data_IF_098282778954
#
_entry.id   IF_098282778954
#
_cell.length_a   1.000
_cell.length_b   1.000
_cell.length_c   1.000
_cell.angle_alpha   90.00
_cell.angle_beta   90.00
_cell.angle_gamma   90.00
#
_symmetry.space_group_name_H-M   'P 1'
#
loop_
_entity.id
_entity.type
_entity.pdbx_description
1 polymer ?
#
# COMPACT_ATOMS: atom_id res chain seq x y z
N UNK A 1 -24.30 18.59 2.20
CA UNK A 1 -23.97 17.72 3.61
C UNK A 1 -24.74 16.62 3.80
N UNK A 2 -24.10 15.54 3.22
CA UNK A 2 -24.58 14.10 3.06
C UNK A 2 -24.21 13.30 4.63
N UNK A 3 -25.63 13.15 5.54
CA UNK A 3 -25.32 12.64 6.16
C UNK A 3 -25.81 11.10 5.72
N UNK A 4 -24.39 10.65 6.14
CA UNK A 4 -25.18 8.75 6.13
C UNK A 4 -25.14 8.17 7.30
N UNK A 5 -26.77 7.60 7.11
CA UNK A 5 -27.68 6.73 8.01
C UNK A 5 -26.94 5.50 7.63
N UNK A 6 -26.43 4.90 9.64
CA UNK A 6 -26.15 4.15 9.90
C UNK A 6 -27.25 3.06 9.58
N UNK A 7 -26.82 1.96 8.69
CA UNK A 7 -27.69 0.22 8.47
C UNK A 7 -27.93 -0.12 9.96
N UNK A 8 -29.09 -0.57 10.40
CA UNK A 8 -29.70 -0.75 11.19
C UNK A 8 -29.09 -2.26 12.04
N UNK A 9 -28.30 -3.03 10.92
CA UNK A 9 -28.19 -4.57 11.43
C UNK A 9 -26.78 -4.92 12.00
N UNK A 10 -26.20 -3.86 12.23
CA UNK A 10 -24.69 -4.27 12.96
C UNK A 10 -24.26 -4.09 14.71
N UNK A 11 -24.41 -4.64 15.18
CA UNK A 11 -24.16 -4.25 17.09
C UNK A 11 -22.87 -4.03 16.88
N UNK A 12 -22.11 -2.89 16.80
CA UNK A 12 -20.91 -2.61 16.96
C UNK A 12 -20.18 -2.76 18.26
N UNK A 13 -21.23 -2.68 19.18
CA UNK A 13 -20.82 -2.61 20.92
C UNK A 13 -20.16 -3.97 20.95
N UNK A 14 -21.26 -5.06 20.65
CA UNK A 14 -21.18 -6.26 20.70
C UNK A 14 -19.69 -7.33 19.54
N UNK A 15 -19.67 -6.24 18.35
CA UNK A 15 -18.81 -6.74 17.22
C UNK A 15 -17.30 -6.07 17.53
N UNK A 16 -16.80 -5.30 18.30
CA UNK A 16 -15.63 -4.49 19.08
C UNK A 16 -15.22 -5.47 20.74
N UNK A 17 -16.15 -5.69 21.32
CA UNK A 17 -16.05 -6.53 22.70
C UNK A 17 -15.74 -8.28 22.86
N UNK A 18 -16.46 -8.85 21.15
CA UNK A 18 -16.01 -10.21 21.44
C UNK A 18 -15.15 -10.49 20.28
N UNK A 19 -14.56 -9.85 19.45
CA UNK A 19 -13.47 -9.68 18.13
C UNK A 19 -12.06 -8.98 18.78
N UNK A 20 -11.31 -9.46 19.09
CA UNK A 20 -10.23 -8.58 19.46
C UNK A 20 -9.62 -8.54 17.85
N UNK A 21 -9.35 -6.82 18.28
CA UNK A 21 -8.38 -5.97 17.37
C UNK A 21 -7.81 -6.44 17.41
N UNK A 22 -6.46 -7.23 17.40
CA UNK A 22 -5.34 -7.03 18.53
C UNK A 22 -4.35 -6.10 17.56
N UNK A 23 -5.05 -5.01 16.92
CA UNK A 23 -3.56 -4.27 16.58
C UNK A 23 -4.89 -2.62 16.36
N UNK A 24 -6.08 -2.72 16.88
CA UNK A 24 -6.40 -1.38 16.62
C UNK A 24 -6.12 -0.58 17.58
N UNK A 25 -5.38 0.53 17.85
CA UNK A 25 -5.35 1.30 19.57
C UNK A 25 -6.89 1.40 19.47
N UNK A 26 -7.21 0.80 20.63
CA UNK A 26 -8.36 1.09 21.52
C UNK A 26 -8.97 2.95 21.84
N UNK A 27 -7.72 3.20 21.47
CA UNK A 27 -7.56 5.13 21.01
C UNK A 27 -8.62 5.76 19.89
N UNK A 28 -8.63 4.59 19.32
CA UNK A 28 -9.21 5.34 17.88
C UNK A 28 -10.98 5.37 17.62
N UNK A 29 -11.30 5.03 18.67
CA UNK A 29 -12.84 4.10 18.77
C UNK A 29 -13.54 4.89 20.32
N UNK A 30 -14.57 4.95 20.43
CA UNK A 30 -14.99 5.42 21.60
C UNK A 30 -15.92 4.20 22.47
N UNK A 31 -16.08 3.92 22.79
CA UNK A 31 -17.19 2.91 23.53
C UNK A 31 -18.02 2.21 23.26
N UNK A 32 -18.55 3.10 22.08
CA UNK A 32 -20.29 3.20 21.17
C UNK A 32 -19.75 2.77 19.91
N UNK A 33 -18.56 2.50 19.50
CA UNK A 33 -18.06 2.11 18.34
C UNK A 33 -17.64 3.36 17.26
N UNK A 34 -18.23 4.70 17.73
CA UNK A 34 -17.91 5.59 16.76
C UNK A 34 -16.23 5.74 16.61
N UNK A 35 -15.69 6.40 15.68
CA UNK A 35 -14.76 6.75 15.47
C UNK A 35 -14.20 8.12 15.94
N UNK A 36 -12.87 7.74 16.99
CA UNK A 36 -12.83 9.45 17.91
C UNK A 36 -12.07 9.93 17.00
N UNK A 37 -12.66 11.84 16.16
CA UNK A 37 -11.70 12.35 16.41
C UNK A 37 -10.73 12.09 16.21
N UNK A 38 -9.52 11.98 15.33
CA UNK A 38 -7.91 11.93 15.76
C UNK A 38 -7.89 13.38 14.95
N UNK A 39 -7.79 14.73 16.34
CA UNK A 39 -7.10 15.97 15.85
C UNK A 39 -6.19 16.07 15.09
N UNK A 40 -5.37 15.30 15.42
CA UNK A 40 -3.44 15.64 14.73
C UNK A 40 -3.45 14.05 14.34
N UNK A 41 -2.81 13.94 12.90
CA UNK A 41 -2.36 12.90 12.25
C UNK A 41 -0.98 12.65 13.10
N UNK A 42 -0.04 13.81 13.25
CA UNK A 42 1.17 13.77 13.87
C UNK A 42 1.57 13.06 14.69
N UNK A 43 0.37 13.02 16.35
CA UNK A 43 0.18 12.58 16.99
C UNK A 43 0.33 11.25 17.18
N UNK A 44 -0.93 10.68 16.26
CA UNK A 44 -0.79 9.56 16.15
C UNK A 44 0.06 8.25 16.02
N UNK A 45 0.65 9.00 14.68
CA UNK A 45 1.94 8.15 14.16
C UNK A 45 3.18 8.20 15.08
N UNK A 46 3.51 9.47 15.80
CA UNK A 46 4.89 9.39 17.04
C UNK A 46 4.04 8.22 17.84
N UNK A 47 2.59 8.01 18.21
CA UNK A 47 2.38 7.36 19.53
C UNK A 47 2.47 5.56 18.54
N UNK A 48 2.53 5.45 17.35
CA UNK A 48 2.36 4.07 16.85
C UNK A 48 4.20 3.55 16.60
N UNK A 49 4.89 4.42 15.95
CA UNK A 49 6.63 4.57 16.15
C UNK A 49 6.87 4.53 17.36
N UNK A 50 6.01 5.28 18.76
CA UNK A 50 6.94 4.51 19.62
C UNK A 50 7.00 3.26 20.31
N UNK A 51 5.22 2.70 19.66
CA UNK A 51 5.12 1.56 20.34
C UNK A 51 6.01 0.18 19.55
N UNK A 52 5.92 0.76 18.70
CA UNK A 52 7.32 -0.25 17.82
C UNK A 52 8.58 -0.57 18.31
N UNK A 53 9.32 0.61 19.33
CA UNK A 53 10.64 0.75 19.66
C UNK A 53 10.10 -0.19 20.64
N UNK A 54 9.21 -0.58 21.69
CA UNK A 54 9.30 -1.33 23.09
C UNK A 54 9.54 -2.55 22.66
N UNK A 55 8.96 -3.26 21.68
CA UNK A 55 9.76 -4.94 21.03
C UNK A 55 10.67 -5.12 20.55
N UNK A 56 11.73 -4.90 20.68
CA UNK A 56 13.57 -5.18 20.75
C UNK A 56 13.78 -6.23 21.69
N UNK A 57 13.87 -7.34 21.95
CA UNK A 57 14.40 -8.12 23.16
C UNK A 57 16.00 -7.84 23.13
N UNK A 58 16.51 -7.38 24.35
CA UNK A 58 17.81 -7.86 24.38
C UNK A 58 18.38 -9.21 24.27
N UNK A 59 19.17 -9.25 23.52
CA UNK A 59 20.01 -10.79 23.88
C UNK A 59 20.57 -10.61 24.48
N UNK A 60 20.98 -11.21 25.72
CA UNK A 60 22.09 -11.92 26.67
C UNK A 60 22.35 -13.28 26.22
N UNK A 61 23.65 -13.26 26.52
CA UNK A 61 24.24 -14.39 26.11
C UNK A 61 24.33 -16.12 27.33
N UNK A 62 24.38 -17.19 26.49
CA UNK A 62 25.14 -18.58 26.81
C UNK A 62 24.68 -19.49 26.91
N UNK A 63 24.84 -20.76 25.91
CA UNK A 63 24.94 -21.89 26.17
C UNK A 63 25.36 -22.80 27.85
N UNK A 64 24.56 -24.12 27.74
CA UNK A 64 25.47 -25.58 27.42
C UNK A 64 25.03 -26.82 26.58
N UNK A 65 25.33 -27.01 25.46
CA UNK A 65 25.64 -28.45 25.01
C UNK A 65 24.66 -29.56 25.57
N UNK A 66 24.22 -30.40 24.98
CA UNK A 66 24.47 -31.79 24.37
C UNK A 66 23.86 -33.11 25.53
N UNK A 67 23.51 -34.44 24.40
CA UNK A 67 23.03 -35.93 24.69
C UNK A 67 21.94 -36.00 23.97
N UNK A 68 21.37 -37.01 23.49
CA UNK A 68 22.12 -38.53 22.78
C UNK A 68 20.52 -39.32 22.98
N UNK A 69 19.94 -39.47 21.90
CA UNK A 69 19.56 -41.26 21.79
C UNK A 69 18.65 -42.02 22.80
N UNK A 70 17.62 -42.31 22.09
CA UNK A 70 17.20 -44.16 21.25
C UNK A 70 15.79 -44.16 21.31
N UNK A 71 15.79 -45.08 19.85
CA UNK A 71 14.09 -45.83 19.39
C UNK A 71 13.22 -45.66 19.81
N UNK A 72 11.77 -46.21 19.51
CA UNK A 72 11.25 -46.84 18.25
C UNK A 72 9.89 -47.14 18.73
N UNK A 73 9.06 -47.41 17.45
CA UNK A 73 8.24 -48.03 17.06
C UNK A 73 6.18 -48.23 17.84
N UNK A 74 5.46 -47.70 16.41
CA UNK A 74 4.15 -48.56 16.54
C UNK A 74 3.19 -47.72 15.76
N UNK A 75 2.97 -48.46 14.29
CA UNK A 75 1.88 -48.10 13.59
C UNK A 75 0.57 -48.02 14.09
N UNK A 76 -0.19 -47.00 13.62
CA UNK A 76 -2.06 -47.80 13.12
C UNK A 76 -2.67 -46.19 12.59
N UNK A 77 -3.43 -46.66 11.85
CA UNK A 77 -4.68 -46.11 11.17
C UNK A 77 -4.82 -44.70 10.75
N UNK A 78 -5.14 -44.57 9.01
CA UNK A 78 -4.98 -43.30 8.59
C UNK A 78 -6.14 -42.18 8.86
N UNK A 79 -5.47 -40.87 8.36
CA UNK A 79 -6.90 -39.93 7.84
C UNK A 79 -5.99 -39.49 6.80
N UNK A 80 -6.40 -39.39 5.79
CA UNK A 80 -6.26 -38.65 4.33
C UNK A 80 -6.36 -37.25 4.86
N UNK A 81 -5.60 -36.55 5.54
CA UNK A 81 -6.03 -34.96 5.94
C UNK A 81 -5.45 -34.13 4.70
N UNK A 82 -6.44 -33.83 4.11
CA UNK A 82 -6.32 -33.15 2.83
C UNK A 82 -5.62 -31.65 3.29
N UNK A 83 -4.31 -31.57 3.03
CA UNK A 83 -3.61 -30.10 3.12
C UNK A 83 -3.93 -29.10 2.55
N UNK A 84 -5.06 -28.69 3.19
CA UNK A 84 -5.77 -27.45 2.49
C UNK A 84 -4.09 -26.06 3.02
N UNK A 85 -3.38 -25.80 1.88
CA UNK A 85 -2.59 -25.18 1.33
C UNK A 85 -3.28 -23.58 1.81
N UNK A 86 -2.69 -23.35 3.44
CA UNK A 86 -3.38 -22.19 4.20
C UNK A 86 -2.83 -20.88 3.06
N UNK A 87 -2.27 -21.17 1.79
CA UNK A 87 -1.79 -20.04 0.79
C UNK A 87 -2.73 -19.04 0.35
N UNK A 88 -2.49 -18.08 -0.14
CA UNK A 88 -3.39 -17.41 -0.80
C UNK A 88 -3.23 -17.63 -2.67
N UNK A 89 -4.14 -18.27 -2.94
CA UNK A 89 -4.02 -18.59 -4.76
C UNK A 89 -2.93 -17.71 -5.32
N UNK A 90 -3.30 -16.64 -5.27
CA UNK A 90 -2.78 -15.09 -5.76
C UNK A 90 -2.47 -14.08 -4.43
N UNK A 91 -1.84 -13.16 -5.17
CA UNK A 91 -1.22 -11.80 -4.37
C UNK A 91 -0.80 -10.72 -4.93
N UNK A 92 -1.82 -9.97 -4.90
CA UNK A 92 -1.90 -8.78 -5.40
C UNK A 92 -1.35 -7.41 -4.50
N UNK A 93 -0.25 -6.61 -5.07
CA UNK A 93 -0.09 -5.62 -4.34
C UNK A 93 -0.59 -4.36 -4.93
N UNK A 94 -0.74 -3.52 -3.97
CA UNK A 94 -1.49 -2.10 -3.93
C UNK A 94 -0.40 -1.19 -3.84
N UNK A 95 -0.22 -0.41 -4.49
CA UNK A 95 0.85 0.14 -4.65
C UNK A 95 1.14 1.67 -4.52
N UNK A 96 0.92 2.81 -3.55
CA UNK A 96 1.26 4.16 -3.56
C UNK A 96 2.36 4.52 -4.26
N UNK A 97 2.61 4.93 -5.37
CA UNK A 97 3.67 5.33 -6.21
C UNK A 97 4.86 6.33 -5.42
N UNK A 98 4.24 7.65 -4.83
CA UNK A 98 4.91 8.37 -4.60
C UNK A 98 5.50 8.22 -3.41
N UNK A 99 5.37 7.14 -2.53
CA UNK A 99 6.03 6.34 -1.15
C UNK A 99 7.01 6.07 -1.94
N UNK A 100 7.37 5.41 -3.00
CA UNK A 100 8.26 4.87 -3.44
C UNK A 100 9.07 6.16 -4.19
N UNK A 101 8.85 7.05 -4.81
CA UNK A 101 9.35 8.18 -5.66
C UNK A 101 9.68 8.83 -4.28
N UNK A 102 9.52 9.55 -2.95
CA UNK A 102 10.03 9.29 -1.51
C UNK A 102 10.96 9.42 -1.09
N UNK A 103 11.19 7.63 -1.52
CA UNK A 103 12.63 6.70 -1.09
C UNK A 103 13.76 6.79 -1.69
N UNK A 104 12.98 6.98 -2.77
CA UNK A 104 14.43 7.77 -3.69
C UNK A 104 15.15 8.96 -3.47
N UNK A 105 14.72 9.67 -2.37
CA UNK A 105 15.34 10.93 -2.43
C UNK A 105 16.77 10.79 -1.99
N UNK A 106 17.26 10.19 -1.43
CA UNK A 106 18.76 9.65 -1.22
C UNK A 106 19.05 9.01 -2.54
N UNK A 107 19.23 9.64 -3.59
CA UNK A 107 20.02 8.64 -5.08
C UNK A 107 21.20 8.23 -4.68
N UNK A 108 21.59 6.99 -5.55
CA UNK A 108 23.00 6.50 -5.48
C UNK A 108 23.43 7.29 -6.74
N UNK A 109 24.62 7.32 -6.65
CA UNK A 109 25.55 8.18 -7.35
C UNK A 109 25.71 7.88 -8.83
N UNK A 110 25.18 6.88 -9.25
CA UNK A 110 24.96 6.08 -10.59
C UNK A 110 23.29 6.91 -11.12
N UNK A 111 22.57 7.45 -10.30
CA UNK A 111 21.71 8.03 -10.93
C UNK A 111 21.64 9.30 -11.69
N UNK A 112 21.94 9.44 -12.56
CA UNK A 112 22.21 10.64 -13.25
C UNK A 112 21.18 11.38 -13.89
N UNK A 113 20.45 10.40 -14.90
CA UNK A 113 19.15 11.18 -15.26
C UNK A 113 18.10 10.59 -15.07
N UNK A 114 16.65 11.40 -15.46
CA UNK A 114 15.57 10.71 -15.28
C UNK A 114 15.27 9.32 -15.41
N UNK A 115 16.07 8.70 -16.51
CA UNK A 115 15.99 7.40 -17.05
C UNK A 115 16.41 6.29 -16.11
N UNK A 116 17.52 6.98 -15.49
CA UNK A 116 18.19 6.12 -14.39
C UNK A 116 17.33 6.26 -13.06
N UNK A 117 16.64 7.40 -12.93
CA UNK A 117 15.62 7.24 -11.94
C UNK A 117 14.80 6.22 -12.29
N UNK A 118 14.33 5.92 -13.25
CA UNK A 118 12.78 5.11 -13.49
C UNK A 118 13.50 3.87 -13.83
N UNK A 119 14.73 3.58 -13.90
CA UNK A 119 15.42 2.06 -13.54
C UNK A 119 15.14 1.64 -12.53
N UNK A 120 15.97 2.43 -11.19
CA UNK A 120 16.14 2.76 -10.06
C UNK A 120 14.53 2.30 -9.10
N UNK A 121 13.73 3.14 -9.50
CA UNK A 121 12.58 2.78 -9.44
C UNK A 121 12.03 1.85 -9.38
N UNK A 122 11.71 1.02 -10.66
CA UNK A 122 11.72 -0.28 -11.50
C UNK A 122 12.21 -1.04 -10.74
N UNK A 123 13.82 -1.14 -10.37
CA UNK A 123 14.18 -2.28 -9.22
C UNK A 123 13.57 -2.18 -7.55
N UNK A 124 13.29 -1.31 -7.08
CA UNK A 124 12.68 -1.19 -5.86
C UNK A 124 11.29 -1.65 -6.00
N UNK A 125 10.34 -1.36 -6.99
CA UNK A 125 9.22 -1.79 -6.87
C UNK A 125 9.09 -3.14 -7.32
N UNK A 126 9.66 -3.89 -7.92
CA UNK A 126 10.01 -5.28 -8.25
C UNK A 126 10.60 -5.93 -7.12
N UNK A 127 11.60 -5.12 -5.91
CA UNK A 127 11.71 -6.00 -5.07
C UNK A 127 10.88 -5.94 -4.23
N UNK A 128 10.11 -4.72 -4.27
CA UNK A 128 9.10 -4.66 -2.84
C UNK A 128 7.77 -6.16 -3.12
N UNK A 129 7.79 -5.90 -4.30
CA UNK A 129 6.77 -6.90 -4.70
C UNK A 129 7.03 -8.03 -5.95
N UNK A 130 8.06 -8.43 -5.15
CA UNK A 130 8.76 -9.72 -5.51
C UNK A 130 7.91 -11.41 -5.89
N UNK A 131 7.38 -11.44 -4.25
CA UNK A 131 6.67 -12.32 -4.63
C UNK A 131 5.23 -11.87 -4.82
N UNK A 132 4.80 -11.30 -5.19
CA UNK A 132 2.83 -11.19 -5.64
C UNK A 132 2.97 -11.25 -7.41
N UNK A 133 1.98 -11.66 -7.16
CA UNK A 133 1.35 -12.06 -9.25
C UNK A 133 0.86 -10.58 -9.69
N UNK A 134 0.40 -9.90 -9.06
CA UNK A 134 -0.10 -8.47 -9.52
C UNK A 134 0.20 -7.34 -9.00
N UNK A 135 0.70 -6.34 -9.55
CA UNK A 135 0.96 -5.15 -8.92
C UNK A 135 -0.17 -4.04 -9.72
N UNK A 136 -0.19 -3.02 -8.60
CA UNK A 136 -1.12 -1.92 -9.11
C UNK A 136 -0.85 -0.67 -8.59
N UNK A 137 -0.08 -0.16 -9.28
CA UNK A 137 0.61 0.98 -8.81
C UNK A 137 -0.31 2.77 -8.96
N UNK A 138 -0.54 2.93 -8.35
CA UNK A 138 -1.27 4.30 -8.09
C UNK A 138 -0.21 5.66 -8.00
N UNK A 139 -0.53 6.84 -8.40
CA UNK A 139 0.12 8.26 -8.59
C UNK A 139 -1.26 8.97 -8.25
N UNK A 140 -1.10 10.04 -7.49
CA UNK A 140 -1.46 11.14 -7.63
C UNK A 140 -2.34 11.54 -8.85
N UNK A 141 -3.18 12.13 -9.20
CA UNK A 141 -3.75 13.16 -10.36
C UNK A 141 -3.69 14.66 -10.46
N UNK A 142 -2.59 15.46 -11.14
CA UNK A 142 -2.82 16.55 -11.19
C UNK A 142 -2.65 17.43 -11.23
N UNK A 143 -3.99 18.21 -11.46
CA UNK A 143 -5.42 19.22 -12.12
C UNK A 143 -5.03 20.12 -11.93
N UNK A 144 -5.09 21.51 -13.13
CA UNK A 144 -4.75 23.11 -13.07
C UNK A 144 -6.32 23.45 -12.16
N UNK A 145 -7.36 22.57 -12.41
CA UNK A 145 -8.38 23.22 -11.86
C UNK A 145 -9.49 22.61 -10.70
N UNK A 146 -8.30 21.69 -10.14
CA UNK A 146 -8.22 21.51 -8.65
C UNK A 146 -8.81 22.08 -7.13
N UNK A 147 -9.65 21.56 -6.37
CA UNK A 147 -9.84 22.14 -5.17
C UNK A 147 -8.39 22.29 -3.93
N UNK A 148 -7.67 21.33 -4.64
CA UNK A 148 -5.78 20.75 -4.37
C UNK A 148 -4.90 21.89 -5.06
N UNK A 149 -4.97 22.24 -6.23
CA UNK A 149 -4.21 23.67 -6.84
C UNK A 149 -3.89 24.74 -5.98
N UNK A 150 -5.25 25.18 -5.45
CA UNK A 150 -5.09 26.63 -4.36
C UNK A 150 -4.31 26.24 -3.19
N UNK A 151 -4.59 24.79 -2.65
CA UNK A 151 -3.82 24.35 -1.86
C UNK A 151 -1.95 24.78 -1.78
N UNK A 152 -2.30 23.56 -2.83
CA UNK A 152 -0.63 23.67 -3.13
C UNK A 152 0.08 24.49 -3.69
N UNK A 153 -0.57 25.59 -4.15
CA UNK A 153 0.00 26.94 -4.13
C UNK A 153 0.49 27.97 -3.01
N UNK A 154 -0.88 27.92 -2.38
CA UNK A 154 -0.29 28.60 -1.02
C UNK A 154 0.75 27.81 -0.17
N UNK A 155 0.88 26.19 -0.20
CA UNK A 155 2.49 25.67 0.33
C UNK A 155 3.28 26.12 -0.48
N UNK A 156 3.43 26.45 -1.29
CA UNK A 156 4.22 27.64 -2.18
C UNK A 156 5.41 28.29 -2.10
N UNK A 157 4.87 29.35 -1.52
CA UNK A 157 5.49 30.58 -1.79
C UNK A 157 5.86 30.98 -2.91
N UNK A 158 6.05 30.83 -4.28
CA UNK A 158 6.16 31.12 -4.92
C UNK A 158 7.46 30.52 -5.52
N UNK A 159 8.42 29.57 -5.05
CA UNK A 159 9.46 29.18 -5.46
C UNK A 159 10.04 28.42 -5.72
N UNK A 160 8.86 27.49 -6.73
CA UNK A 160 9.05 26.30 -7.15
C UNK A 160 9.63 26.57 -8.90
N UNK A 161 10.89 25.19 -8.93
CA UNK A 161 11.22 25.49 -10.39
C UNK A 161 10.84 24.08 -11.08
N UNK A 162 9.72 24.75 -12.44
CA UNK A 162 9.48 23.31 -13.64
C UNK A 162 10.89 23.00 -14.17
N UNK A 163 10.59 21.41 -13.94
CA UNK A 163 11.56 20.85 -14.53
C UNK A 163 11.22 19.97 -16.34
N UNK A 164 11.53 19.72 -17.20
CA UNK A 164 11.25 19.02 -17.80
C UNK A 164 11.32 17.67 -17.74
N UNK A 165 10.51 16.52 -18.13
CA UNK A 165 11.09 15.14 -17.52
C UNK A 165 11.22 14.29 -19.07
N UNK A 166 12.16 14.03 -19.33
CA UNK A 166 12.75 13.24 -20.28
C UNK A 166 13.97 12.22 -19.45
N UNK A 167 14.01 11.11 -20.65
CA UNK A 167 15.14 10.18 -20.27
C UNK A 167 16.50 10.87 -20.36
N UNK A 168 17.06 11.85 -21.04
CA UNK A 168 18.11 12.46 -21.11
C UNK A 168 18.29 13.71 -19.85
N UNK A 169 17.12 14.10 -19.28
CA UNK A 169 17.39 14.92 -18.12
C UNK A 169 18.16 14.81 -17.01
N UNK A 170 19.28 15.65 -17.10
CA UNK A 170 20.36 15.09 -15.93
C UNK A 170 19.53 15.89 -14.59
N UNK A 171 19.56 14.90 -13.42
CA UNK A 171 19.29 15.59 -12.32
C UNK A 171 20.51 15.09 -11.38
N UNK A 172 21.53 14.97 -11.80
CA UNK A 172 22.53 14.40 -11.23
C UNK A 172 22.98 15.22 -9.74
N UNK A 173 23.15 16.34 -9.56
CA UNK A 173 23.17 17.87 -8.74
C UNK A 173 21.87 18.28 -8.62
N UNK A 174 20.75 17.68 -8.92
CA UNK A 174 19.87 18.08 -8.09
C UNK A 174 18.79 17.38 -7.22
N UNK A 175 19.09 18.25 -6.15
CA UNK A 175 18.24 17.28 -4.98
C UNK A 175 16.36 16.69 -5.01
N UNK A 176 15.97 15.90 -5.05
CA UNK A 176 14.90 14.79 -5.35
C UNK A 176 13.87 15.66 -5.09
N UNK A 177 13.61 16.21 -3.62
CA UNK A 177 12.87 17.31 -3.03
C UNK A 177 12.51 18.68 -4.10
N UNK A 178 13.50 18.88 -4.55
CA UNK A 178 13.57 20.53 -5.47
C UNK A 178 12.99 19.95 -6.94
N UNK A 179 13.39 18.56 -7.21
CA UNK A 179 12.96 18.02 -8.64
C UNK A 179 11.54 18.02 -8.68
N UNK A 180 10.95 17.66 -7.59
CA UNK A 180 9.48 17.73 -6.93
C UNK A 180 9.18 18.75 -6.49
N UNK A 181 9.51 19.85 -7.00
CA UNK A 181 8.77 21.28 -6.10
C UNK A 181 7.94 21.69 -6.72
N UNK A 182 7.80 21.02 -7.95
CA UNK A 182 6.67 22.00 -8.98
C UNK A 182 5.79 20.63 -9.27
N UNK A 183 4.46 21.31 -9.43
CA UNK A 183 3.23 20.04 -9.65
C UNK A 183 3.34 19.59 -11.06
N UNK A 184 3.59 20.32 -12.32
CA UNK A 184 3.82 19.97 -13.51
C UNK A 184 4.67 19.13 -13.62
N UNK A 185 5.95 19.05 -12.76
CA UNK A 185 7.12 18.41 -13.08
C UNK A 185 6.96 16.93 -12.01
N UNK A 186 5.84 16.96 -11.29
CA UNK A 186 5.52 16.23 -10.24
C UNK A 186 4.67 15.43 -11.44
N UNK A 187 3.46 15.71 -12.27
CA UNK A 187 2.37 15.13 -12.92
C UNK A 187 3.58 14.19 -14.35
N UNK A 188 4.60 15.09 -14.79
CA UNK A 188 5.04 14.56 -15.94
C UNK A 188 6.13 13.77 -15.54
N UNK A 189 6.61 13.33 -13.90
CA UNK A 189 7.15 12.37 -13.25
C UNK A 189 6.41 11.02 -13.51
N UNK A 190 4.84 11.60 -12.76
CA UNK A 190 4.28 10.28 -12.39
C UNK A 190 3.58 9.44 -13.79
N UNK A 191 3.71 10.26 -14.86
CA UNK A 191 3.22 9.79 -15.88
C UNK A 191 4.09 8.83 -16.67
N UNK A 192 5.67 9.64 -16.44
CA UNK A 192 6.75 9.13 -17.19
C UNK A 192 6.83 7.75 -16.55
N UNK A 193 6.99 7.80 -14.98
CA UNK A 193 7.06 6.24 -14.49
C UNK A 193 5.69 5.71 -14.62
N UNK A 194 4.99 5.73 -14.40
CA UNK A 194 3.29 5.08 -15.06
C UNK A 194 4.19 4.13 -16.11
N UNK A 195 4.27 4.60 -17.42
CA UNK A 195 4.65 4.50 -18.78
C UNK A 195 5.95 3.53 -18.58
N UNK A 196 7.30 4.20 -18.30
CA UNK A 196 8.26 3.35 -18.20
C UNK A 196 8.33 2.13 -17.28
N UNK A 197 7.29 2.01 -16.33
CA UNK A 197 7.21 0.66 -15.54
C UNK A 197 6.97 -0.27 -16.61
N UNK A 198 5.19 -0.01 -17.59
CA UNK A 198 5.43 -0.84 -18.14
C UNK A 198 5.78 -1.38 -19.26
N UNK A 199 6.46 -0.50 -20.02
CA UNK A 199 7.72 -0.49 -21.05
C UNK A 199 9.00 -1.39 -20.43
N UNK A 200 9.49 -1.50 -19.05
CA UNK A 200 9.95 -2.47 -18.69
C UNK A 200 9.82 -3.99 -18.20
N UNK A 201 8.46 -3.91 -17.79
CA UNK A 201 8.06 -5.27 -17.46
C UNK A 201 7.06 -5.89 -18.83
N UNK A 202 6.84 -5.73 -20.14
CA UNK A 202 6.66 -5.88 -20.95
C UNK A 202 6.31 -6.98 -21.31
N UNK A 203 7.54 -8.03 -20.92
CA UNK A 203 7.07 -9.43 -20.73
C UNK A 203 6.97 -10.22 -19.94
N UNK A 204 6.97 -9.49 -18.97
CA UNK A 204 6.86 -9.82 -17.00
C UNK A 204 5.71 -11.35 -17.62
N UNK A 205 5.69 -12.09 -16.66
CA UNK A 205 4.88 -12.92 -16.14
C UNK A 205 3.91 -12.64 -15.30
N UNK A 206 3.78 -11.38 -14.41
CA UNK A 206 2.85 -10.77 -13.39
C UNK A 206 2.10 -10.01 -14.07
N UNK A 207 1.35 -9.78 -13.33
CA UNK A 207 0.20 -8.39 -14.27
C UNK A 207 0.45 -7.01 -13.33
N UNK A 208 0.71 -6.14 -14.10
CA UNK A 208 1.07 -5.00 -13.76
C UNK A 208 0.25 -4.03 -14.64
N UNK A 209 -0.73 -3.17 -13.45
CA UNK A 209 -1.48 -1.89 -13.62
C UNK A 209 -0.98 -0.85 -13.26
N UNK A 210 -0.93 0.39 -13.60
CA UNK A 210 -0.25 1.32 -13.56
C UNK A 210 -1.54 2.43 -13.81
N UNK A 211 -1.57 3.55 -12.59
CA UNK A 211 -2.84 4.72 -12.65
C UNK A 211 -2.07 6.01 -12.38
N UNK A 212 -2.03 6.77 -13.38
CA UNK A 212 -1.72 8.25 -13.01
C UNK A 212 -2.52 9.37 -14.37
N UNK A 213 -2.42 10.40 -13.75
CA UNK A 213 -2.65 11.34 -14.96
C UNK A 213 -4.39 10.93 -15.20
N UNK A 214 -5.29 10.45 -14.58
CA UNK A 214 -6.78 9.77 -14.72
C UNK A 214 -6.60 8.84 -15.93
N UNK A 215 -5.50 8.63 -16.19
CA UNK A 215 -5.61 7.12 -17.15
C UNK A 215 -5.33 5.82 -16.49
N UNK A 216 -5.63 4.70 -16.05
CA UNK A 216 -5.42 3.30 -15.88
C UNK A 216 -4.82 2.69 -17.28
N UNK A 217 -3.56 1.68 -16.92
CA UNK A 217 -3.38 0.68 -17.96
C UNK A 217 -2.10 0.18 -17.44
N UNK A 218 -2.29 -1.13 -18.28
CA UNK A 218 -1.71 -2.27 -17.72
C UNK A 218 -0.40 -3.11 -19.15
N UNK A 219 0.06 -4.02 -18.23
CA UNK A 219 1.02 -4.47 -19.34
C UNK A 219 0.65 -6.02 -20.34
N UNK A 220 -0.58 -6.28 -19.74
CA UNK A 220 -1.35 -7.07 -20.64
C UNK A 220 -2.57 -6.56 -21.11
N UNK A 221 -3.39 -7.16 -22.30
CA UNK A 221 -4.62 -6.56 -22.24
C UNK A 221 -5.89 -6.90 -21.35
N UNK A 222 -5.39 -5.58 -20.82
CA UNK A 222 -6.87 -5.57 -20.04
C UNK A 222 -7.65 -3.85 -20.49
N UNK A 223 -9.23 -3.57 -20.37
CA UNK A 223 -9.81 -2.71 -20.64
C UNK A 223 -10.26 -1.89 -19.37
N UNK A 224 -9.79 -1.12 -18.87
CA UNK A 224 -9.89 -0.06 -18.30
C UNK A 224 -11.48 1.23 -18.28
N UNK A 225 -11.62 1.59 -17.60
CA UNK A 225 -13.05 2.83 -17.74
C UNK A 225 -12.20 4.23 -17.24
N UNK A 226 -12.41 5.14 -17.45
CA UNK A 226 -12.02 6.28 -17.42
C UNK A 226 -12.30 6.35 -15.70
N UNK A 227 -11.27 7.00 -15.17
CA UNK A 227 -11.53 7.79 -13.90
C UNK A 227 -11.26 8.45 -12.80
N UNK A 228 -12.40 9.67 -12.47
CA UNK A 228 -12.38 10.83 -12.34
C UNK A 228 -11.44 11.05 -10.95
N UNK A 229 -10.68 9.81 -10.24
CA UNK A 229 -10.18 10.41 -9.04
C UNK A 229 -8.59 10.72 -8.94
N UNK A 230 -9.01 12.40 -8.36
CA UNK A 230 -7.97 13.19 -8.05
C UNK A 230 -6.61 12.21 -7.11
N UNK A 231 -7.11 11.59 -6.18
CA UNK A 231 -6.34 11.40 -4.62
C UNK A 231 -6.19 9.61 -5.10
N UNK A 232 -4.48 9.18 -4.96
CA UNK A 232 -3.78 8.30 -4.80
C UNK A 232 -4.63 7.33 -3.89
N UNK A 233 -4.85 7.64 -2.87
CA UNK A 233 -6.03 6.74 -1.56
C UNK A 233 -7.13 6.43 -2.00
N UNK A 234 -8.06 7.46 -2.70
CA UNK A 234 -9.41 6.74 -3.23
C UNK A 234 -9.49 6.06 -4.42
N UNK A 235 -8.34 6.04 -5.58
CA UNK A 235 -7.94 5.17 -6.33
C UNK A 235 -7.08 4.08 -6.05
N UNK A 236 -6.42 4.07 -5.06
CA UNK A 236 -6.30 2.43 -4.57
C UNK A 236 -7.28 1.72 -3.89
N UNK A 237 -8.42 2.41 -3.45
CA UNK A 237 -9.30 1.69 -3.05
C UNK A 237 -10.26 1.06 -4.39
N UNK A 238 -10.66 2.38 -5.24
CA UNK A 238 -10.94 1.89 -6.59
C UNK A 238 -10.92 0.98 -7.13
N UNK A 239 -9.53 0.69 -7.62
CA UNK A 239 -8.07 -0.14 -7.92
C UNK A 239 -8.19 -1.31 -6.80
N UNK A 240 -8.43 -1.64 -5.53
CA UNK A 240 -8.68 -2.85 -4.73
C UNK A 240 -10.06 -3.29 -5.18
N UNK A 241 -11.37 -2.60 -4.96
CA UNK A 241 -12.50 -3.19 -5.40
C UNK A 241 -12.56 -4.02 -6.67
N UNK A 242 -12.12 -3.28 -8.11
CA UNK A 242 -11.81 -3.79 -9.32
C UNK A 242 -11.38 -5.38 -9.30
N UNK A 243 -9.92 -5.10 -8.60
CA UNK A 243 -8.73 -6.35 -8.29
C UNK A 243 -9.79 -7.59 -7.37
N UNK A 244 -10.79 -7.25 -6.59
CA UNK A 244 -11.38 -8.03 -5.98
C UNK A 244 -12.88 -8.71 -6.80
N UNK A 245 -12.92 -8.17 -7.77
CA UNK A 245 -13.53 -8.88 -8.60
C UNK A 245 -13.29 -9.84 -9.96
N UNK A 246 -11.71 -9.51 -10.06
CA UNK A 246 -10.77 -10.02 -11.34
C UNK A 246 -10.46 -11.29 -10.86
N UNK A 247 -10.51 -11.65 -9.57
CA UNK A 247 -9.21 -12.50 -8.80
C UNK A 247 -10.25 -13.29 -7.66
N UNK A 248 -9.93 -14.46 -7.97
CA UNK A 248 -10.38 -15.89 -7.26
C UNK A 248 -10.46 -15.32 -5.66
N UNK A 249 -11.48 -15.22 -5.26
CA UNK A 249 -11.81 -15.35 -3.43
C UNK A 249 -11.16 -15.58 -2.54
N UNK A 250 -9.95 -16.74 -2.94
CA UNK A 250 -8.78 -16.38 -1.70
C UNK A 250 -7.87 -16.33 -2.03
N UNK A 251 -7.53 -15.26 -3.13
CA UNK A 251 -6.59 -14.21 -3.40
C UNK A 251 -6.36 -13.22 -2.64
N UNK A 252 -5.12 -12.51 -2.27
CA UNK A 252 -4.75 -11.43 -1.02
C UNK A 252 -4.37 -10.19 -1.51
N UNK A 253 -5.29 -9.11 -0.68
CA UNK A 253 -4.90 -7.52 -1.41
C UNK A 253 -3.40 -7.79 -0.40
N UNK A 254 -2.40 -6.55 -0.73
CA UNK A 254 -1.82 -6.08 0.26
C UNK A 254 -1.62 -4.32 -0.06
N UNK A 255 -1.58 -3.58 0.73
CA UNK A 255 -1.66 -2.23 0.55
C UNK A 255 -0.17 -2.01 1.25
N UNK A 256 0.55 -0.72 0.62
CA UNK A 256 1.61 -0.18 0.66
C UNK A 256 1.46 0.87 0.35
N UNK A 257 1.16 1.76 1.52
CA UNK A 257 0.78 3.20 1.57
C UNK A 257 1.25 3.68 2.99
N UNK A 258 1.74 4.90 4.12
CA UNK A 258 2.11 4.98 4.50
C UNK A 258 0.68 6.14 5.26
N UNK A 259 -0.64 6.15 4.44
CA UNK A 259 -1.37 7.19 4.60
C UNK A 259 -2.48 6.44 5.08
N UNK A 260 -2.57 6.99 6.43
CA UNK A 260 -4.22 6.33 7.70
C UNK A 260 -5.40 6.61 6.78
N UNK A 261 -5.25 7.40 5.63
CA UNK A 261 -6.70 7.69 5.38
C UNK A 261 -7.09 6.47 4.11
N UNK A 262 -6.32 5.74 4.04
CA UNK A 262 -6.75 4.47 2.94
C UNK A 262 -7.23 3.27 4.36
N UNK A 263 -6.05 3.38 5.04
CA UNK A 263 -7.02 2.35 6.06
C UNK A 263 -8.31 2.52 6.55
N UNK A 264 -8.97 3.95 6.76
CA UNK A 264 -10.56 4.14 7.20
C UNK A 264 -10.89 3.82 5.77
N UNK A 265 -10.30 3.82 4.91
CA UNK A 265 -11.15 3.46 3.42
C UNK A 265 -11.32 2.20 3.42
N UNK A 266 -10.38 1.68 3.32
CA UNK A 266 -10.65 0.00 3.66
C UNK A 266 -11.88 -0.35 4.37
N UNK A 267 -11.48 0.00 5.46
CA UNK A 267 -12.32 -0.61 6.42
C UNK A 267 -13.77 -0.06 5.71
N UNK A 268 -13.92 0.92 5.37
CA UNK A 268 -15.35 1.47 4.66
C UNK A 268 -15.73 0.72 3.71
N UNK A 269 -15.04 -0.16 2.81
CA UNK A 269 -15.27 -0.47 1.81
C UNK A 269 -15.30 -2.37 1.96
N UNK A 270 -14.85 -2.59 3.02
CA UNK A 270 -14.49 -3.92 3.45
C UNK A 270 -15.27 -4.54 2.75
N UNK A 271 -16.70 -4.85 2.31
CA UNK A 271 -17.69 -5.60 2.08
C UNK A 271 -17.44 -6.16 0.74
N UNK A 272 -16.82 -4.68 -0.07
CA UNK A 272 -16.43 -4.76 -1.32
C UNK A 272 -15.35 -5.60 -1.80
N UNK A 273 -14.59 -5.88 -0.77
CA UNK A 273 -12.65 -6.14 -1.03
C UNK A 273 -12.83 -7.92 -1.16
N UNK A 274 -11.71 -8.03 -1.01
CA UNK A 274 -11.30 -9.66 -0.87
C UNK A 274 -11.45 -9.85 0.94
N UNK A 275 -11.83 -10.86 1.13
CA UNK A 275 -11.82 -10.80 3.09
C UNK A 275 -10.42 -11.49 3.42
N UNK A 276 -9.57 -11.83 2.36
CA UNK A 276 -8.01 -11.65 3.10
C UNK A 276 -7.17 -10.38 2.35
N UNK A 277 -7.19 -9.13 3.30
CA UNK A 277 -6.65 -7.92 3.02
C UNK A 277 -5.79 -8.09 4.15
N UNK A 278 -4.16 -7.50 3.67
CA UNK A 278 -3.48 -7.40 4.45
C UNK A 278 -2.93 -5.56 4.34
N UNK A 279 -2.01 -4.84 5.09
CA UNK A 279 -1.37 -3.82 5.34
C UNK A 279 -0.36 -3.49 5.42
N UNK A 280 0.55 -3.16 4.91
CA UNK A 280 1.97 -2.91 5.06
C UNK A 280 2.52 -1.70 5.30
N UNK A 281 2.54 -1.03 6.24
CA UNK A 281 2.96 0.35 6.83
C UNK A 281 4.88 -0.30 6.59
N UNK A 282 5.44 1.09 6.81
CA UNK A 282 6.78 1.13 6.72
C UNK A 282 6.93 0.34 8.31
N UNK A 283 7.16 -0.71 8.40
CA UNK A 283 7.54 -1.10 9.31
C UNK A 283 6.57 -2.38 10.63
N UNK A 284 5.20 -2.38 9.89
CA UNK A 284 4.03 -3.36 11.01
C UNK A 284 3.15 -3.71 9.75
N UNK A 285 2.75 -5.09 9.77
CA UNK A 285 1.70 -6.12 8.75
C UNK A 285 0.25 -6.03 10.16
N UNK A 286 -0.49 -5.18 9.33
CA UNK A 286 -1.57 -5.20 9.72
C UNK A 286 -2.23 -6.23 9.02
N UNK A 287 -3.07 -7.41 9.14
CA UNK A 287 -4.04 -8.29 9.14
C UNK A 287 -5.40 -7.83 9.23
N UNK A 288 -6.38 -7.92 8.30
CA UNK A 288 -7.42 -7.67 8.73
C UNK A 288 -8.18 -9.26 8.22
N UNK A 289 -8.73 -10.07 9.75
CA UNK A 289 -9.26 -11.29 9.37
C UNK A 289 -10.64 -11.53 9.37
N UNK A 290 -11.63 -12.11 9.34
CA UNK A 290 -12.67 -12.66 9.02
C UNK A 290 -13.59 -12.50 10.88
N UNK A 291 -14.50 -11.76 10.80
CA UNK A 291 -15.36 -12.29 11.86
C UNK A 291 -16.12 -13.21 11.10
N UNK A 292 -16.24 -14.31 11.47
CA UNK A 292 -17.06 -15.45 10.96
C UNK A 292 -18.24 -15.45 12.07
N UNK A 293 -19.30 -15.77 11.15
CA UNK A 293 -20.45 -16.17 11.59
C UNK A 293 -21.22 -16.20 12.49
N UNK A 294 -22.14 -15.64 12.88
CA UNK A 294 -23.68 -16.03 13.85
C UNK A 294 -24.58 -15.36 13.17
#
# INVERSE_FOLDING_TARGET
MVLARSNRDINQKEAIGNYEFTLTPRALFASNGTILPCHDKSKLINLLEKLTREDVPHEDHQLPQAGSTTHQDAMDTGFTDTTSTDQPSRKIALVDGMVLVQRLSKKPATVVTVKDLSGCFNDRLMSLTRDYDEIILVFDTYRTDSLKSATRDKRRQGKAIQYQVRDDTNIKHIPLSRFLSHDQTKADLTDYLAAKILEYNRGSSKLIITSASGNTRSNKDLLFEENNHEEADTLLIHQAVLASHRNPADAQLMFFSPDTDILLLVTANYDLLLKNNRFRWPLVLCRLNHCGEL
#
